data_IF_612365516758
#
_entry.id   IF_612365516758
#
_cell.length_a   1.000
_cell.length_b   1.000
_cell.length_c   1.000
_cell.angle_alpha   90.00
_cell.angle_beta   90.00
_cell.angle_gamma   90.00
#
_symmetry.space_group_name_H-M   'P 1'
#
loop_
_entity.id
_entity.type
_entity.pdbx_description
1 polymer ?
#
# COMPACT_ATOMS: atom_id res chain seq x y z
N UNK A 1 -12.33 -13.53 -1.25
CA UNK A 1 -13.35 -13.38 -1.93
C UNK A 1 -14.27 -14.15 -1.94
N UNK A 2 -14.27 -15.94 -1.82
CA UNK A 2 -15.18 -16.96 -1.78
C UNK A 2 -16.04 -16.73 -0.83
N UNK A 3 -16.07 -16.17 0.33
CA UNK A 3 -16.49 -16.15 1.21
C UNK A 3 -17.39 -14.50 1.73
N UNK A 4 -17.40 -13.19 0.47
CA UNK A 4 -18.06 -12.30 0.48
C UNK A 4 -19.26 -11.70 0.90
N UNK A 5 -20.17 -11.45 1.55
CA UNK A 5 -21.66 -11.62 1.13
C UNK A 5 -22.39 -11.12 -0.36
N UNK A 6 -21.51 -10.23 -1.17
CA UNK A 6 -21.62 -10.11 -2.48
C UNK A 6 -20.38 -10.21 -3.16
N UNK A 7 -20.04 -11.00 -3.70
CA UNK A 7 -19.29 -11.62 -4.29
C UNK A 7 -18.55 -10.34 -5.58
N UNK A 8 -19.60 -10.51 -6.54
CA UNK A 8 -20.14 -9.71 -7.99
C UNK A 8 -19.57 -8.30 -7.54
N UNK A 9 -20.25 -7.47 -6.54
CA UNK A 9 -19.83 -6.38 -6.26
C UNK A 9 -18.22 -5.79 -5.70
N UNK A 10 -18.02 -6.90 -5.02
CA UNK A 10 -17.08 -7.00 -4.18
C UNK A 10 -15.72 -6.72 -5.78
N UNK A 11 -15.89 -7.65 -6.89
CA UNK A 11 -15.42 -7.58 -7.90
C UNK A 11 -15.20 -6.68 -8.89
N UNK A 12 -16.45 -5.74 -9.50
CA UNK A 12 -16.76 -4.51 -9.73
C UNK A 12 -16.42 -3.17 -8.54
N UNK A 13 -16.53 -3.55 -7.70
CA UNK A 13 -15.58 -2.35 -6.57
C UNK A 13 -14.18 -2.60 -6.80
N UNK A 14 -13.15 -3.72 -6.97
CA UNK A 14 -11.50 -3.81 -7.07
C UNK A 14 -11.54 -3.26 -8.44
N UNK A 15 -12.38 -4.15 -9.09
CA UNK A 15 -11.95 -3.40 -11.03
C UNK A 15 -11.90 -1.88 -11.04
N UNK A 16 -12.52 -0.96 -10.30
CA UNK A 16 -12.36 0.20 -10.69
C UNK A 16 -11.59 0.09 -9.66
N UNK A 17 -11.33 0.18 -8.17
CA UNK A 17 -10.24 1.00 -7.62
C UNK A 17 -9.22 0.86 -8.15
N UNK A 18 -8.87 -0.54 -9.11
CA UNK A 18 -7.41 -0.85 -9.33
C UNK A 18 -7.40 -0.06 -11.05
N UNK A 19 -8.33 0.98 -11.66
CA UNK A 19 -8.74 1.40 -12.89
C UNK A 19 -7.58 2.54 -12.41
N UNK A 20 -7.42 3.40 -14.14
CA UNK A 20 -7.08 4.62 -14.12
C UNK A 20 -8.07 5.86 -12.93
N UNK A 21 -9.29 5.50 -13.51
CA UNK A 21 -10.24 6.46 -12.54
C UNK A 21 -10.08 6.26 -11.34
N UNK A 22 -10.15 4.92 -10.57
CA UNK A 22 -10.14 5.11 -9.31
C UNK A 22 -9.02 4.78 -8.53
N UNK A 23 -7.66 5.23 -8.82
CA UNK A 23 -6.44 5.11 -9.03
C UNK A 23 -6.47 6.96 -8.68
N UNK A 24 -7.05 7.56 -9.93
CA UNK A 24 -7.31 9.10 -9.79
C UNK A 24 -8.21 9.56 -8.29
N UNK A 25 -8.88 8.69 -7.85
CA UNK A 25 -9.55 9.39 -7.21
C UNK A 25 -9.04 8.96 -5.50
N UNK A 26 -8.46 7.67 -5.67
CA UNK A 26 -7.26 7.27 -4.67
C UNK A 26 -6.51 8.48 -4.35
N UNK A 27 -6.02 8.95 -5.08
CA UNK A 27 -5.08 10.44 -5.07
C UNK A 27 -5.25 11.25 -4.98
N UNK A 28 -6.79 11.68 -5.44
CA UNK A 28 -7.58 13.15 -4.73
C UNK A 28 -7.70 12.72 -3.25
N UNK A 29 -8.25 12.01 -3.03
CA UNK A 29 -8.05 11.35 -1.59
C UNK A 29 -7.17 11.61 -0.83
N UNK A 30 -5.91 11.52 -0.67
CA UNK A 30 -4.74 12.16 -0.65
C UNK A 30 -3.69 10.66 -0.19
N UNK A 31 -4.06 9.46 -0.66
CA UNK A 31 -3.41 8.40 -0.76
C UNK A 31 -2.17 8.50 -2.11
N UNK A 32 -1.52 7.33 -2.16
CA UNK A 32 -0.32 6.96 -3.24
C UNK A 32 -0.70 6.61 -4.47
N UNK A 33 -1.51 6.70 -5.35
CA UNK A 33 -1.60 5.93 -6.84
C UNK A 33 -0.84 4.70 -6.72
N UNK A 34 -1.25 3.62 -7.09
CA UNK A 34 -0.32 2.19 -7.26
C UNK A 34 0.10 2.14 -8.88
N UNK A 35 -1.09 3.03 -9.69
CA UNK A 35 -0.72 2.82 -11.07
C UNK A 35 0.17 3.49 -11.39
N UNK A 36 1.53 3.34 -12.28
CA UNK A 36 2.07 4.37 -12.81
C UNK A 36 2.02 5.47 -13.60
N UNK A 37 0.55 5.19 -14.28
CA UNK A 37 0.25 5.94 -15.64
C UNK A 37 -0.56 7.16 -14.27
N UNK A 38 -0.86 7.46 -13.38
CA UNK A 38 -1.68 7.95 -12.69
C UNK A 38 -0.90 9.24 -11.75
N UNK A 39 -0.42 10.43 -11.98
CA UNK A 39 -0.04 10.97 -11.32
C UNK A 39 -0.33 11.97 -10.35
N UNK A 40 0.09 12.52 -9.28
CA UNK A 40 -0.08 13.62 -8.35
C UNK A 40 0.90 13.94 -7.62
N UNK A 41 0.87 15.25 -7.08
CA UNK A 41 1.69 16.14 -6.64
C UNK A 41 2.11 16.17 -5.19
N UNK A 42 0.88 15.78 -4.13
CA UNK A 42 1.34 15.57 -3.71
C UNK A 42 2.12 15.01 -2.27
N UNK A 43 2.96 13.80 -2.77
CA UNK A 43 3.38 12.99 -2.66
C UNK A 43 4.10 11.83 -3.57
N UNK A 44 5.70 11.44 -3.39
CA UNK A 44 6.18 10.77 -4.34
C UNK A 44 5.40 9.01 -4.56
N UNK A 45 4.65 8.79 -6.00
CA UNK A 45 4.55 7.54 -5.84
C UNK A 45 6.18 6.78 -5.55
N UNK A 46 6.49 5.17 -5.55
CA UNK A 46 7.05 4.13 -5.87
C UNK A 46 8.02 4.38 -6.97
N UNK A 47 7.45 5.04 -8.07
CA UNK A 47 7.84 5.25 -9.55
C UNK A 47 8.63 6.46 -9.42
N UNK A 48 8.08 7.54 -8.81
CA UNK A 48 8.93 9.08 -8.85
C UNK A 48 9.79 8.62 -7.90
N UNK A 49 10.00 8.15 -6.42
CA UNK A 49 11.10 7.57 -5.95
C UNK A 49 12.12 6.66 -6.56
N UNK A 50 11.76 5.65 -6.85
CA UNK A 50 12.53 5.20 -8.27
C UNK A 50 13.32 6.10 -9.04
N UNK A 51 12.30 6.70 -10.03
CA UNK A 51 13.32 7.65 -10.87
C UNK A 51 14.62 9.11 -10.27
N UNK A 52 13.99 9.45 -9.59
CA UNK A 52 14.88 10.67 -8.54
C UNK A 52 15.43 9.88 -7.79
N UNK A 53 15.55 8.98 -7.20
CA UNK A 53 16.73 8.34 -6.44
C UNK A 53 17.68 7.06 -6.91
N UNK A 54 17.17 6.91 -7.30
CA UNK A 54 17.73 5.55 -8.23
C UNK A 54 17.61 4.55 -7.65
N UNK A 55 17.25 3.47 -8.34
CA UNK A 55 16.21 2.02 -8.38
C UNK A 55 16.86 1.10 -7.32
N UNK A 56 18.27 1.14 -7.18
CA UNK A 56 19.33 0.79 -6.13
C UNK A 56 18.97 1.22 -4.64
N UNK A 57 18.88 2.26 -4.34
CA UNK A 57 18.31 3.39 -3.30
C UNK A 57 16.93 2.83 -2.46
N UNK A 58 16.05 2.56 -3.09
CA UNK A 58 14.69 2.26 -3.11
C UNK A 58 14.51 0.68 -3.06
N UNK A 59 14.43 0.39 -1.42
CA UNK A 59 13.69 -0.72 -1.33
C UNK A 59 12.63 -0.98 -0.88
N UNK A 60 12.11 -1.88 -1.90
CA UNK A 60 11.24 -2.99 -1.24
C UNK A 60 10.77 -3.60 -0.71
N UNK A 61 9.79 -3.37 0.50
CA UNK A 61 9.72 -4.41 1.34
C UNK A 61 8.87 -5.26 1.49
N UNK A 62 9.08 -6.95 1.04
CA UNK A 62 8.37 -7.90 0.75
C UNK A 62 8.20 -7.98 2.31
N UNK A 63 6.57 -8.05 2.42
CA UNK A 63 6.13 -8.34 3.98
C UNK A 63 5.67 -9.68 3.73
N UNK A 64 6.71 -10.78 5.50
CA UNK A 64 6.60 -11.45 5.45
C UNK A 64 5.32 -11.66 6.52
N UNK A 65 4.39 -13.38 6.43
CA UNK A 65 3.43 -13.27 7.58
C UNK A 65 4.40 -13.55 8.50
N UNK A 66 4.30 -12.52 9.68
CA UNK A 66 4.55 -12.77 10.98
C UNK A 66 3.64 -13.20 12.01
N UNK A 67 4.29 -14.68 12.40
CA UNK A 67 3.48 -15.03 13.53
C UNK A 67 3.05 -14.01 14.84
N UNK A 68 1.96 -13.85 15.58
CA UNK A 68 1.08 -13.30 16.20
C UNK A 68 2.48 -12.91 17.60
N UNK A 69 2.87 -14.17 17.78
CA UNK A 69 3.89 -14.54 19.00
C UNK A 69 5.10 -13.38 18.60
N UNK A 70 5.15 -13.48 17.62
CA UNK A 70 6.69 -12.59 17.16
C UNK A 70 6.04 -11.10 17.32
N UNK A 71 5.33 -10.91 16.78
CA UNK A 71 5.10 -9.29 17.33
C UNK A 71 4.66 -8.87 18.36
N UNK A 72 3.95 -9.39 19.09
CA UNK A 72 3.87 -9.42 20.26
C UNK A 72 4.88 -9.17 21.32
N UNK A 73 6.02 -10.13 21.15
CA UNK A 73 7.38 -10.60 21.61
C UNK A 73 8.23 -8.48 21.50
N UNK A 74 7.83 -8.18 19.66
CA UNK A 74 8.99 -7.07 19.40
C UNK A 74 8.05 -6.21 20.17
N UNK A 75 6.74 -5.75 19.99
CA UNK A 75 6.08 -4.55 20.64
C UNK A 75 6.52 -4.47 21.98
N UNK A 76 6.11 -5.63 22.85
CA UNK A 76 6.94 -5.61 24.15
C UNK A 76 8.41 -5.14 24.73
N UNK A 77 9.28 -5.68 23.79
CA UNK A 77 10.19 -5.22 23.55
C UNK A 77 10.53 -3.61 23.28
N UNK A 78 9.67 -2.89 21.90
CA UNK A 78 9.88 -1.42 22.06
C UNK A 78 9.13 -0.62 23.32
N UNK A 79 8.16 -0.83 23.53
CA UNK A 79 7.03 -0.31 24.71
C UNK A 79 8.71 -0.03 25.59
N UNK A 80 9.09 -1.14 25.95
CA UNK A 80 9.93 -1.26 27.69
C UNK A 80 11.22 -0.19 26.80
N UNK A 81 11.62 0.36 25.70
CA UNK A 81 12.52 0.62 25.18
C UNK A 81 12.27 2.20 25.08
N UNK A 82 11.28 2.27 24.42
CA UNK A 82 10.75 3.71 24.09
C UNK A 82 9.73 4.30 24.96
N UNK A 83 9.44 3.83 26.21
CA UNK A 83 8.67 4.14 27.28
C UNK A 83 9.82 4.62 28.37
#
# INVERSE_FOLDING_TARGET
MKTAPHPNAARLFLDFLLSAEGQAAVAEGGLVPYRPDVRQDAMDSLQDMRRRLGADRVHLYRPVRVPERVREAYVARWEKAAG
#
